data_IF_322547122805
#
_entry.id   IF_322547122805
#
_cell.length_a   1.000
_cell.length_b   1.000
_cell.length_c   1.000
_cell.angle_alpha   90.00
_cell.angle_beta   90.00
_cell.angle_gamma   90.00
#
_symmetry.space_group_name_H-M   'P 1'
#
loop_
_entity.id
_entity.type
_entity.pdbx_description
1 polymer ?
#
# COMPACT_ATOMS: atom_id res chain seq x y z
N UNK A 1 -64.65 3.82 74.69
CA UNK A 1 -64.52 4.54 73.66
C UNK A 1 -63.55 5.19 72.99
N UNK A 2 -61.94 4.88 72.93
CA UNK A 2 -61.26 5.73 72.54
C UNK A 2 -59.89 4.84 71.33
N UNK A 3 -60.35 3.25 71.08
CA UNK A 3 -59.42 2.82 69.90
C UNK A 3 -59.78 3.28 68.42
N UNK A 4 -61.21 3.44 68.09
CA UNK A 4 -61.26 3.45 66.95
C UNK A 4 -60.96 4.95 66.05
N UNK A 5 -60.79 5.85 66.69
CA UNK A 5 -60.03 7.10 66.06
C UNK A 5 -58.55 6.76 65.46
N UNK A 6 -57.73 5.85 66.40
CA UNK A 6 -56.39 5.54 66.24
C UNK A 6 -56.46 4.44 65.13
N UNK A 7 -57.20 3.81 65.12
CA UNK A 7 -57.25 2.54 63.97
C UNK A 7 -57.73 3.31 62.26
N UNK A 8 -58.52 4.36 62.59
CA UNK A 8 -59.29 4.96 61.02
C UNK A 8 -57.84 5.73 61.06
N UNK A 9 -57.05 5.97 61.82
CA UNK A 9 -55.87 6.78 61.65
C UNK A 9 -54.65 6.41 60.61
N UNK A 10 -54.63 5.07 61.58
CA UNK A 10 -53.63 4.13 60.88
C UNK A 10 -54.11 4.14 59.21
N UNK A 11 -55.42 3.57 59.43
CA UNK A 11 -55.78 3.10 57.72
C UNK A 11 -55.68 4.20 56.52
N UNK A 12 -55.82 5.50 57.56
CA UNK A 12 -55.43 6.68 56.27
C UNK A 12 -54.13 6.12 55.60
N UNK A 13 -53.38 6.30 57.03
CA UNK A 13 -51.48 6.17 56.58
C UNK A 13 -51.09 5.32 55.53
N UNK A 14 -51.84 4.28 56.29
CA UNK A 14 -51.72 2.89 55.49
C UNK A 14 -51.57 3.24 53.82
N UNK A 15 -53.31 3.89 53.68
CA UNK A 15 -54.16 4.31 52.26
C UNK A 15 -52.65 4.58 51.21
N UNK A 16 -52.53 5.85 52.17
CA UNK A 16 -51.41 7.31 51.73
C UNK A 16 -50.10 6.40 51.10
N UNK A 17 -49.91 5.76 51.65
CA UNK A 17 -48.42 5.21 51.66
C UNK A 17 -48.76 4.05 50.39
N UNK A 18 -49.87 3.31 50.27
CA UNK A 18 -50.03 2.80 49.17
C UNK A 18 -50.35 3.31 47.80
N UNK A 19 -50.76 4.39 47.99
CA UNK A 19 -50.60 5.62 46.80
C UNK A 19 -49.81 5.87 46.28
N UNK A 20 -48.48 6.50 47.52
CA UNK A 20 -47.35 7.08 47.19
C UNK A 20 -46.34 6.05 46.15
N UNK A 21 -46.51 4.72 46.77
CA UNK A 21 -45.54 3.38 46.34
C UNK A 21 -46.10 3.24 44.50
N UNK A 22 -47.37 3.18 44.71
CA UNK A 22 -48.25 3.20 43.07
C UNK A 22 -47.67 4.50 42.37
N UNK A 23 -47.69 5.61 43.00
CA UNK A 23 -46.91 6.44 42.11
C UNK A 23 -45.50 6.25 41.91
N UNK A 24 -44.94 6.24 42.95
CA UNK A 24 -43.19 5.72 42.59
C UNK A 24 -42.86 4.48 41.58
N UNK A 25 -43.85 3.91 41.60
CA UNK A 25 -43.59 2.42 40.78
C UNK A 25 -43.84 2.72 39.23
N UNK A 26 -45.05 3.57 39.37
CA UNK A 26 -45.26 4.43 37.50
C UNK A 26 -44.52 4.84 37.50
N UNK A 27 -44.11 5.74 38.04
CA UNK A 27 -42.66 6.64 37.70
C UNK A 27 -41.59 6.22 37.26
N UNK A 28 -41.05 4.84 37.89
CA UNK A 28 -40.02 3.56 37.81
C UNK A 28 -40.28 3.23 36.41
N UNK A 29 -41.47 2.28 36.37
CA UNK A 29 -41.74 2.26 34.55
C UNK A 29 -41.70 2.76 33.33
N UNK A 30 -42.15 4.61 33.75
CA UNK A 30 -42.06 5.58 32.59
C UNK A 30 -40.62 5.85 32.84
N UNK A 31 -39.37 6.05 33.69
CA UNK A 31 -38.12 5.98 33.12
C UNK A 31 -37.66 4.72 32.86
N UNK A 32 -37.80 3.53 33.17
CA UNK A 32 -37.02 2.41 32.47
C UNK A 32 -37.56 2.47 30.71
N UNK A 33 -38.90 2.86 30.51
CA UNK A 33 -39.23 3.11 29.11
C UNK A 33 -38.32 3.93 28.56
N UNK A 34 -37.96 5.48 29.01
CA UNK A 34 -37.73 6.47 28.75
C UNK A 34 -35.87 6.03 28.36
N UNK A 35 -35.27 5.57 29.22
CA UNK A 35 -33.64 4.56 29.43
C UNK A 35 -33.89 3.59 28.09
N UNK A 36 -34.63 2.99 27.94
CA UNK A 36 -34.62 1.58 27.04
C UNK A 36 -34.78 2.57 25.80
N UNK A 37 -35.86 3.44 25.55
CA UNK A 37 -36.03 4.13 24.03
C UNK A 37 -34.66 5.26 23.83
N UNK A 38 -33.74 6.05 25.02
CA UNK A 38 -32.10 5.82 25.01
C UNK A 38 -31.06 5.32 24.35
N UNK A 39 -31.37 3.74 25.19
CA UNK A 39 -30.42 2.82 24.50
C UNK A 39 -30.67 2.18 23.04
N UNK A 40 -31.52 2.44 22.37
CA UNK A 40 -32.41 2.34 21.13
C UNK A 40 -31.74 3.18 20.34
N UNK A 41 -31.79 4.48 20.32
CA UNK A 41 -30.97 5.77 19.94
C UNK A 41 -29.67 5.41 19.49
N UNK A 42 -29.15 5.49 21.25
CA UNK A 42 -27.25 4.90 21.55
C UNK A 42 -27.09 3.93 19.71
N UNK A 43 -28.03 2.74 20.21
CA UNK A 43 -27.50 1.47 19.12
C UNK A 43 -27.76 2.07 17.99
N UNK A 44 -28.44 2.72 17.37
CA UNK A 44 -28.98 3.35 15.97
C UNK A 44 -27.77 4.57 15.95
N UNK A 45 -27.55 5.34 16.47
CA UNK A 45 -25.81 5.89 16.40
C UNK A 45 -24.99 5.29 16.14
N UNK A 46 -24.59 4.60 16.97
CA UNK A 46 -22.94 3.66 16.90
C UNK A 46 -23.15 2.88 15.54
N UNK A 47 -24.43 2.40 14.98
CA UNK A 47 -24.94 1.96 13.81
C UNK A 47 -23.83 2.77 12.31
N UNK A 48 -24.94 3.87 12.87
CA UNK A 48 -24.42 4.84 11.68
C UNK A 48 -23.43 5.36 11.46
N UNK A 49 -22.45 5.53 13.08
CA UNK A 49 -20.94 5.44 13.06
C UNK A 49 -20.32 4.29 12.24
N UNK A 50 -20.35 3.62 12.37
CA UNK A 50 -19.87 2.27 11.90
C UNK A 50 -19.54 2.16 10.93
N UNK A 51 -20.97 2.65 10.06
CA UNK A 51 -21.05 2.54 9.04
C UNK A 51 -20.40 4.12 8.25
N UNK A 52 -20.58 5.11 8.66
CA UNK A 52 -19.77 6.33 8.34
C UNK A 52 -18.28 6.37 8.52
N UNK A 53 -17.36 5.51 9.60
CA UNK A 53 -16.39 4.94 9.24
C UNK A 53 -15.86 4.15 8.53
N UNK A 54 -16.74 3.19 7.95
CA UNK A 54 -16.48 2.36 6.98
C UNK A 54 -15.91 2.90 5.84
N UNK A 55 -16.75 3.93 5.54
CA UNK A 55 -17.17 4.60 4.15
C UNK A 55 -16.06 5.52 4.11
N UNK A 56 -15.40 6.67 4.96
CA UNK A 56 -14.68 7.55 5.31
C UNK A 56 -13.27 6.56 5.25
N UNK A 57 -13.10 5.46 5.52
CA UNK A 57 -12.28 4.72 5.33
C UNK A 57 -12.26 4.25 3.86
N UNK A 58 -13.04 3.80 3.80
CA UNK A 58 -12.82 3.38 1.96
C UNK A 58 -12.91 4.79 1.04
N UNK A 59 -13.27 5.76 1.32
CA UNK A 59 -13.07 6.79 0.53
C UNK A 59 -11.80 7.33 1.03
N UNK A 60 -10.86 7.53 1.87
CA UNK A 60 -9.70 7.54 2.07
C UNK A 60 -8.38 6.81 1.62
N UNK A 61 -8.72 5.55 1.44
CA UNK A 61 -8.36 4.57 0.80
C UNK A 61 -8.49 4.54 -0.93
N UNK A 62 -9.04 5.22 -1.25
CA UNK A 62 -9.09 5.30 -2.91
C UNK A 62 -8.01 6.87 -3.01
N UNK A 63 -8.79 7.82 -2.37
CA UNK A 63 -7.91 9.27 -2.22
C UNK A 63 -6.40 8.96 -2.06
N UNK A 64 -6.04 8.02 -0.84
CA UNK A 64 -4.54 7.78 -0.79
C UNK A 64 -3.67 6.61 -2.17
N UNK A 65 -4.98 5.89 -3.25
CA UNK A 65 -4.42 5.23 -4.39
C UNK A 65 -4.04 6.54 -4.86
N UNK A 66 -5.01 7.48 -5.19
CA UNK A 66 -4.83 8.39 -6.29
C UNK A 66 -2.84 9.14 -6.33
N UNK A 67 -2.90 9.29 -4.99
CA UNK A 67 -1.90 10.16 -4.23
C UNK A 67 -0.63 9.42 -4.39
N UNK A 68 -0.69 8.53 -4.57
CA UNK A 68 0.63 7.64 -4.07
C UNK A 68 0.86 6.92 -5.81
N UNK A 69 -0.25 7.03 -6.63
CA UNK A 69 -0.06 6.55 -7.91
C UNK A 69 0.91 7.93 -8.56
N UNK A 70 -0.25 8.92 -8.19
CA UNK A 70 0.52 10.13 -8.65
C UNK A 70 2.19 10.36 -8.10
N UNK A 71 2.50 10.78 -7.13
CA UNK A 71 3.62 10.46 -6.62
C UNK A 71 4.74 9.75 -7.61
N UNK A 72 4.21 8.17 -7.94
CA UNK A 72 4.99 7.08 -8.51
C UNK A 72 5.33 8.15 -10.23
N UNK A 73 4.22 8.55 -10.86
CA UNK A 73 3.81 9.11 -12.13
C UNK A 73 4.61 9.98 -12.02
N UNK A 74 4.86 11.73 -11.05
CA UNK A 74 5.76 12.43 -11.20
C UNK A 74 7.25 12.10 -10.79
N UNK A 75 7.84 10.87 -10.16
CA UNK A 75 8.70 10.76 -10.26
C UNK A 75 9.23 9.77 -11.29
N UNK A 76 8.70 8.87 -12.12
CA UNK A 76 8.81 8.26 -13.44
C UNK A 76 9.28 9.30 -14.34
N UNK A 77 10.42 8.73 -14.70
CA UNK A 77 11.35 9.44 -15.69
C UNK A 77 12.39 8.78 -17.00
N UNK A 78 12.43 9.26 -17.79
CA UNK A 78 13.06 8.63 -18.96
C UNK A 78 14.21 7.69 -18.66
N UNK A 79 14.91 8.64 -17.56
CA UNK A 79 16.82 8.27 -16.89
C UNK A 79 16.65 6.88 -16.32
N UNK A 80 15.24 6.93 -15.00
CA UNK A 80 15.26 5.50 -14.66
C UNK A 80 14.18 4.02 -15.28
N UNK A 81 13.50 5.05 -16.49
CA UNK A 81 13.30 3.72 -17.76
C UNK A 81 14.82 3.11 -18.14
N UNK A 82 15.64 4.07 -18.41
CA UNK A 82 16.82 3.21 -18.86
C UNK A 82 17.36 2.81 -17.61
N UNK A 83 17.85 3.45 -16.79
CA UNK A 83 18.20 2.50 -15.38
C UNK A 83 18.14 0.85 -15.40
N UNK A 84 16.44 0.90 -15.27
CA UNK A 84 16.10 -0.26 -15.21
C UNK A 84 15.88 -0.84 -16.26
N UNK A 85 15.90 -1.17 -17.08
CA UNK A 85 16.47 -1.69 -18.21
C UNK A 85 17.87 -2.46 -18.25
N UNK A 86 18.40 -1.06 -18.32
CA UNK A 86 20.20 -1.82 -17.95
C UNK A 86 20.44 -2.75 -16.66
N UNK A 87 19.74 -2.36 -15.56
CA UNK A 87 19.67 -3.12 -14.50
C UNK A 87 19.00 -4.76 -14.72
N UNK A 88 18.03 -4.95 -15.32
CA UNK A 88 17.44 -6.02 -16.00
C UNK A 88 18.07 -7.30 -16.70
N UNK A 89 18.57 -6.54 -17.52
CA UNK A 89 19.62 -7.22 -18.23
C UNK A 89 21.23 -7.42 -17.97
N UNK A 90 21.51 -6.74 -16.98
CA UNK A 90 22.86 -6.97 -16.34
C UNK A 90 22.91 -7.93 -15.57
N UNK A 91 24.53 -8.87 -15.13
CA UNK A 91 24.21 -10.09 -14.32
C UNK A 91 24.32 -9.74 -12.67
N UNK A 92 23.62 -10.90 -12.22
CA UNK A 92 23.77 -10.46 -10.27
C UNK A 92 25.13 -9.89 -10.08
N UNK A 93 26.02 -10.36 -10.29
CA UNK A 93 27.26 -10.19 -10.09
C UNK A 93 27.83 -8.54 -10.41
N UNK A 94 28.00 -8.46 -11.82
CA UNK A 94 27.92 -7.01 -12.14
C UNK A 94 27.15 -5.83 -11.66
N UNK A 95 25.79 -6.25 -11.07
CA UNK A 95 24.67 -5.59 -10.35
C UNK A 95 25.17 -5.23 -8.77
N UNK A 96 26.48 -6.43 -8.14
CA UNK A 96 26.95 -6.37 -7.31
C UNK A 96 28.29 -5.15 -7.23
N UNK A 97 28.42 -5.29 -8.62
CA UNK A 97 29.72 -4.00 -8.52
C UNK A 97 29.19 -2.69 -8.68
N UNK A 98 28.37 -2.67 -9.48
CA UNK A 98 27.19 -1.45 -9.33
C UNK A 98 26.90 -0.87 -7.75
N UNK A 99 26.30 -1.60 -7.11
CA UNK A 99 26.11 -1.43 -5.60
C UNK A 99 27.24 -0.91 -5.06
N UNK A 100 28.29 -1.66 -5.27
CA UNK A 100 29.67 -1.60 -4.57
C UNK A 100 30.38 -0.39 -4.68
N UNK A 101 29.74 0.44 -5.77
CA UNK A 101 30.40 1.33 -6.89
C UNK A 101 31.94 0.54 -6.82
N UNK A 102 31.91 -0.13 -7.78
CA UNK A 102 32.98 -0.76 -8.31
C UNK A 102 32.60 -0.47 -9.85
N UNK A 103 34.36 -0.65 -10.55
CA UNK A 103 33.65 -0.66 -12.06
C UNK A 103 33.11 -2.26 -12.40
N UNK A 104 32.21 -1.70 -13.60
CA UNK A 104 31.40 -3.06 -14.20
C UNK A 104 31.23 -3.44 -15.61
N UNK A 105 30.77 -4.58 -15.83
CA UNK A 105 30.89 -4.88 -17.15
C UNK A 105 28.95 -4.77 -17.96
N UNK A 106 28.53 -3.84 -18.68
CA UNK A 106 26.84 -3.86 -19.01
C UNK A 106 26.84 -4.55 -20.50
N UNK A 107 25.79 -5.47 -20.78
CA UNK A 107 26.18 -6.02 -22.22
C UNK A 107 25.67 -5.08 -22.97
N UNK A 108 26.56 -5.09 -24.46
CA UNK A 108 26.42 -4.10 -25.04
C UNK A 108 24.73 -3.85 -26.02
N UNK A 109 24.08 -5.12 -25.73
CA UNK A 109 22.51 -5.17 -26.14
C UNK A 109 21.83 -3.74 -25.41
N UNK A 110 22.27 -3.35 -24.31
CA UNK A 110 21.80 -2.09 -23.50
C UNK A 110 22.48 -0.89 -23.62
N UNK A 111 23.16 -0.96 -24.63
CA UNK A 111 23.73 0.30 -24.59
C UNK A 111 23.06 1.60 -25.12
N UNK A 112 22.19 1.57 -25.99
CA UNK A 112 21.02 2.88 -25.93
C UNK A 112 20.44 4.03 -24.68
N UNK A 113 19.90 2.58 -23.88
CA UNK A 113 19.37 2.85 -22.58
C UNK A 113 20.90 2.91 -21.22
N UNK A 114 21.80 2.76 -21.67
CA UNK A 114 23.24 2.81 -20.60
C UNK A 114 23.55 4.25 -20.98
N UNK A 115 23.03 4.75 -22.17
CA UNK A 115 23.75 5.65 -22.47
C UNK A 115 22.69 7.53 -22.32
N UNK A 116 21.16 7.23 -22.47
CA UNK A 116 19.95 7.47 -21.93
C UNK A 116 20.60 7.95 -20.36
N UNK A 117 20.34 6.77 -19.46
CA UNK A 117 20.69 6.79 -17.67
C UNK A 117 22.00 7.78 -17.91
N UNK A 118 23.11 7.48 -18.61
CA UNK A 118 24.17 8.57 -18.05
C UNK A 118 24.35 9.60 -18.70
N UNK A 119 23.33 10.23 -19.30
CA UNK A 119 23.25 11.91 -20.25
C UNK A 119 23.92 12.62 -19.24
N UNK A 120 23.50 12.37 -17.84
CA UNK A 120 24.11 13.74 -16.83
C UNK A 120 25.75 13.44 -16.90
N UNK A 121 26.69 13.00 -17.15
CA UNK A 121 27.53 11.96 -17.07
C UNK A 121 28.70 12.06 -18.10
N UNK A 122 27.97 11.72 -19.29
CA UNK A 122 28.36 11.56 -20.53
C UNK A 122 28.03 12.36 -21.56
N UNK A 123 28.98 12.41 -22.75
CA UNK A 123 28.70 13.54 -23.44
C UNK A 123 28.40 12.94 -24.89
N UNK A 124 27.30 13.05 -25.69
CA UNK A 124 27.07 12.25 -26.83
C UNK A 124 28.51 11.68 -27.88
N UNK A 125 29.52 12.12 -27.60
CA UNK A 125 30.40 11.99 -28.78
C UNK A 125 31.60 11.09 -27.58
N UNK A 126 31.07 10.40 -26.25
CA UNK A 126 31.89 9.65 -25.49
C UNK A 126 32.18 8.23 -26.01
N UNK A 127 33.83 7.86 -26.37
CA UNK A 127 33.96 6.79 -26.62
C UNK A 127 33.75 5.71 -25.65
N UNK A 128 33.55 4.80 -26.06
CA UNK A 128 33.07 3.28 -25.22
C UNK A 128 34.23 2.46 -25.32
N UNK A 129 34.40 2.49 -23.97
CA UNK A 129 35.43 0.81 -23.98
C UNK A 129 34.50 -0.48 -23.80
N UNK A 130 35.31 -0.89 -25.05
CA UNK A 130 33.89 -2.30 -25.46
C UNK A 130 35.31 -3.68 -25.07
N UNK A 131 34.76 -4.45 -25.26
CA UNK A 131 35.75 -5.88 -25.19
C UNK A 131 34.55 -7.10 -24.37
N UNK A 132 34.98 -7.77 -25.30
CA UNK A 132 34.11 -9.08 -25.11
C UNK A 132 32.48 -8.93 -25.32
N UNK A 133 31.91 -7.90 -26.17
CA UNK A 133 30.21 -8.02 -26.01
C UNK A 133 29.84 -7.14 -24.82
N UNK A 134 31.17 -6.47 -23.85
CA UNK A 134 30.43 -5.48 -23.21
C UNK A 134 30.80 -4.13 -22.84
N UNK A 135 30.18 -3.31 -22.51
CA UNK A 135 30.74 -2.19 -22.03
C UNK A 135 31.33 -1.97 -20.82
N UNK A 136 32.74 -1.57 -20.58
CA UNK A 136 33.07 -1.24 -19.56
C UNK A 136 32.85 0.02 -18.82
N UNK A 137 32.14 -0.29 -17.54
CA UNK A 137 31.53 1.40 -16.71
C UNK A 137 32.85 1.26 -15.57
N UNK A 138 33.04 2.45 -15.40
CA UNK A 138 34.27 2.54 -14.34
C UNK A 138 33.32 3.27 -12.97
N UNK A 139 34.18 3.47 -12.08
CA UNK A 139 33.43 3.87 -10.33
C UNK A 139 32.68 4.92 -10.86
N UNK A 140 32.61 5.97 -10.94
CA UNK A 140 32.00 7.11 -11.45
C UNK A 140 30.52 6.65 -12.00
N UNK A 141 30.50 6.49 -13.22
CA UNK A 141 29.41 5.85 -14.07
C UNK A 141 28.64 4.73 -13.55
N UNK A 142 29.12 3.66 -12.44
CA UNK A 142 28.59 3.32 -11.62
C UNK A 142 27.38 3.70 -10.33
N UNK A 143 28.34 4.28 -9.84
CA UNK A 143 27.67 5.11 -8.77
C UNK A 143 26.22 6.08 -9.72
N UNK A 144 26.32 6.74 -10.85
CA UNK A 144 25.48 7.31 -11.06
C UNK A 144 24.53 6.40 -11.42
N UNK A 145 24.91 5.09 -12.25
CA UNK A 145 23.95 4.26 -12.31
C UNK A 145 23.12 3.55 -11.40
N UNK A 146 23.59 3.58 -10.44
CA UNK A 146 23.48 2.82 -9.19
C UNK A 146 22.04 4.18 -8.05
N UNK A 147 22.47 5.29 -8.13
CA UNK A 147 21.33 6.65 -8.01
C UNK A 147 20.25 6.14 -8.43
N UNK A 148 19.83 5.74 -9.93
CA UNK A 148 19.17 6.02 -10.82
C UNK A 148 17.83 4.37 -10.50
N UNK A 149 18.83 3.54 -10.11
CA UNK A 149 17.95 2.36 -10.10
C UNK A 149 17.98 2.10 -8.30
N UNK A 150 18.78 2.75 -7.41
CA UNK A 150 18.28 2.47 -6.20
C UNK A 150 16.92 3.84 -5.95
N UNK A 151 16.67 5.26 -7.01
CA UNK A 151 15.83 5.78 -6.62
C UNK A 151 14.78 4.86 -7.09
N UNK A 152 15.09 4.39 -8.31
CA UNK A 152 13.73 3.92 -8.70
C UNK A 152 12.93 2.41 -7.73
N UNK A 153 13.72 1.86 -7.28
CA UNK A 153 13.24 0.87 -6.41
C UNK A 153 12.91 1.29 -5.43
N UNK A 154 13.75 2.61 -4.76
CA UNK A 154 12.79 3.25 -2.88
C UNK A 154 11.44 3.82 -3.40
N UNK A 155 11.23 4.65 -4.51
CA UNK A 155 10.08 5.11 -4.91
C UNK A 155 9.03 4.01 -5.08
N UNK A 156 9.69 2.75 -6.00
CA UNK A 156 8.61 1.55 -5.93
C UNK A 156 8.16 0.66 -4.65
N UNK A 157 8.91 0.72 -3.96
CA UNK A 157 9.34 -0.43 -2.22
C UNK A 157 7.83 1.12 -1.62
N UNK A 158 7.88 2.14 -1.70
CA UNK A 158 7.16 3.36 -0.97
C UNK A 158 5.82 2.84 -1.29
N UNK A 159 5.45 3.01 -2.93
CA UNK A 159 4.22 2.73 -3.28
C UNK A 159 3.92 1.15 -2.47
N UNK A 160 4.93 0.56 -3.00
CA UNK A 160 4.20 -1.02 -2.08
C UNK A 160 3.70 -1.11 -0.71
N UNK A 161 5.06 -0.26 0.16
CA UNK A 161 4.30 0.18 1.37
C UNK A 161 3.02 0.28 1.58
N UNK A 162 2.40 1.19 1.39
CA UNK A 162 1.16 1.74 1.28
C UNK A 162 -0.18 0.43 0.71
N UNK A 163 -0.01 -0.04 -0.17
CA UNK A 163 -0.37 -1.85 -0.39
C UNK A 163 -0.20 -2.59 0.68
N UNK A 164 0.94 -2.36 1.13
CA UNK A 164 0.99 -3.68 2.34
C UNK A 164 0.41 -3.41 3.18
N UNK A 165 0.45 -1.82 3.84
CA UNK A 165 -0.15 -1.34 4.56
C UNK A 165 -2.20 -1.46 4.76
N UNK A 166 -2.59 -2.00 3.51
CA UNK A 166 -4.20 -1.60 3.38
C UNK A 166 -4.21 -0.52 3.05
N UNK A 167 -3.63 0.59 3.64
CA UNK A 167 -4.17 2.25 3.15
C UNK A 167 -4.51 2.94 1.97
N UNK A 168 -4.37 2.16 0.82
CA UNK A 168 -4.55 1.82 -0.53
C UNK A 168 -5.48 1.15 -1.14
N UNK A 169 -6.22 0.93 -1.95
CA UNK A 169 -6.76 0.31 -2.94
C UNK A 169 -5.86 -0.94 -3.32
N UNK A 170 -6.03 -2.06 -2.42
CA UNK A 170 -5.20 -3.20 -3.02
C UNK A 170 -5.50 -3.94 -4.45
N UNK A 171 -6.15 -3.98 -4.67
CA UNK A 171 -6.82 -4.17 -6.14
C UNK A 171 -5.98 -3.31 -7.52
N UNK A 172 -6.36 -2.10 -6.98
CA UNK A 172 -5.81 -1.03 -7.95
C UNK A 172 -4.77 -1.12 -8.28
N UNK A 173 -3.93 -1.29 -7.19
CA UNK A 173 -2.41 -0.66 -7.29
C UNK A 173 -1.54 -2.02 -7.67
N UNK A 174 -2.21 -3.58 -7.68
CA UNK A 174 -2.13 -4.66 -7.90
C UNK A 174 -2.23 -5.15 -9.80
N UNK A 175 -3.75 -4.08 -10.22
CA UNK A 175 -3.63 -4.17 -11.69
C UNK A 175 -2.42 -2.89 -12.42
N UNK A 176 -2.21 -1.74 -11.30
CA UNK A 176 -1.14 -0.95 -12.58
C UNK A 176 -0.02 -1.30 -12.18
N UNK A 177 0.57 -2.04 -10.90
CA UNK A 177 1.86 -2.59 -11.25
C UNK A 177 1.85 -4.27 -11.17
N UNK A 178 0.94 -4.63 -12.02
CA UNK A 178 1.07 -6.49 -12.69
C UNK A 178 2.11 -6.37 -13.67
N UNK A 179 2.57 -5.23 -14.52
CA UNK A 179 3.61 -5.23 -15.32
C UNK A 179 4.96 -5.56 -14.22
N UNK A 180 5.35 -5.73 -13.14
CA UNK A 180 6.15 -6.06 -12.75
C UNK A 180 6.78 -7.18 -12.43
N UNK A 181 5.91 -8.09 -13.16
CA UNK A 181 6.54 -9.58 -13.09
C UNK A 181 5.52 -10.09 -14.51
N UNK A 182 6.11 -10.68 -15.19
CA UNK A 182 5.88 -11.15 -16.53
C UNK A 182 6.33 -12.64 -16.74
N UNK A 183 4.97 -13.21 -16.18
CA UNK A 183 4.24 -14.96 -15.56
C UNK A 183 5.20 -15.58 -16.74
N UNK A 184 5.09 -15.37 -18.27
CA UNK A 184 5.57 -16.21 -19.19
C UNK A 184 6.93 -16.81 -19.00
N UNK A 185 7.88 -15.47 -18.74
CA UNK A 185 9.43 -15.18 -18.67
C UNK A 185 9.94 -15.80 -17.37
N UNK A 186 8.91 -15.64 -16.31
CA UNK A 186 9.51 -15.34 -14.76
C UNK A 186 10.26 -14.38 -14.50
N UNK A 187 10.29 -13.29 -15.60
CA UNK A 187 11.11 -12.37 -15.32
C UNK A 187 10.55 -10.96 -14.13
N UNK A 188 11.31 -10.60 -13.44
CA UNK A 188 10.42 -10.19 -12.20
C UNK A 188 11.39 -8.66 -12.96
N UNK A 189 10.91 -7.52 -12.16
CA UNK A 189 11.75 -6.12 -12.18
C UNK A 189 12.83 -6.11 -11.61
N UNK A 190 13.82 -5.85 -12.44
CA UNK A 190 15.42 -5.56 -11.61
C UNK A 190 15.67 -6.82 -10.66
N UNK A 191 15.16 -8.46 -10.59
CA UNK A 191 15.55 -9.84 -10.30
C UNK A 191 16.99 -9.46 -9.71
N UNK A 192 17.84 -9.20 -10.55
CA UNK A 192 19.31 -9.64 -10.35
C UNK A 192 19.81 -8.51 -9.74
N UNK A 193 19.30 -6.84 -10.17
CA UNK A 193 19.88 -6.13 -8.65
C UNK A 193 19.60 -6.20 -7.59
N UNK A 194 18.06 -6.47 -7.48
CA UNK A 194 17.36 -7.08 -6.20
C UNK A 194 18.44 -7.83 -5.17
N UNK A 195 18.81 -9.03 -5.81
CA UNK A 195 19.41 -10.25 -5.37
C UNK A 195 20.86 -9.51 -5.10
N UNK A 196 21.24 -8.37 -6.09
CA UNK A 196 22.82 -8.33 -5.40
C UNK A 196 22.74 -7.84 -4.11
N UNK A 197 21.96 -6.97 -3.76
CA UNK A 197 21.82 -6.00 -2.53
C UNK A 197 21.10 -6.44 -1.72
N UNK A 198 20.96 -8.24 -1.38
CA UNK A 198 19.87 -8.84 -0.35
C UNK A 198 18.31 -8.58 -0.71
N UNK A 199 17.62 -8.27 -1.61
CA UNK A 199 16.59 -8.03 -1.91
C UNK A 199 15.13 -8.06 -0.91
N UNK A 200 15.62 -9.26 0.05
CA UNK A 200 14.25 -9.68 0.89
C UNK A 200 14.71 -8.66 1.74
N UNK A 201 15.68 -8.20 2.44
CA UNK A 201 15.90 -7.30 3.86
C UNK A 201 15.74 -5.93 3.35
N UNK A 202 16.48 -5.75 1.60
CA UNK A 202 16.61 -4.47 1.30
C UNK A 202 15.18 -3.81 0.88
N UNK A 203 14.54 -4.39 0.07
CA UNK A 203 12.92 -4.32 -0.39
C UNK A 203 11.73 -5.38 -0.61
N UNK A 204 11.47 -5.27 1.21
CA UNK A 204 10.64 -6.29 1.86
C UNK A 204 9.29 -6.38 1.01
N UNK A 205 8.82 -5.14 0.50
CA UNK A 205 7.61 -4.83 0.24
C UNK A 205 7.26 -5.52 -1.31
N UNK A 206 8.67 -4.96 -2.14
CA UNK A 206 8.44 -5.30 -3.84
C UNK A 206 8.38 -6.81 -3.71
N UNK A 207 9.45 -7.66 -2.93
CA UNK A 207 9.22 -9.41 -2.91
C UNK A 207 7.78 -9.82 -2.39
N UNK A 208 7.19 -9.03 -1.13
CA UNK A 208 5.48 -9.76 -0.74
C UNK A 208 4.93 -9.06 -2.12
N UNK A 209 4.50 -8.33 -2.90
CA UNK A 209 4.36 -7.78 -4.13
C UNK A 209 4.50 -8.84 -4.84
N UNK A 210 5.20 -9.20 -5.60
CA UNK A 210 5.70 -10.07 -6.00
C UNK A 210 5.42 -11.38 -5.82
N UNK A 211 5.23 -12.30 -5.04
CA UNK A 211 4.90 -13.10 -4.67
C UNK A 211 3.35 -13.43 -4.44
N UNK A 212 2.54 -12.36 -4.09
CA UNK A 212 1.62 -12.03 -4.70
C UNK A 212 0.74 -11.95 -5.65
N UNK A 213 1.60 -11.64 -6.41
CA UNK A 213 1.57 -11.34 -8.05
C UNK A 213 1.01 -12.73 -8.46
N UNK A 214 2.87 -13.83 -8.48
CA UNK A 214 2.36 -15.25 -8.51
C UNK A 214 1.64 -15.87 -8.26
N UNK A 215 1.39 -15.43 -6.93
CA UNK A 215 0.49 -16.45 -6.19
C UNK A 215 -1.18 -16.48 -6.66
N UNK A 216 -1.73 -15.07 -7.24
CA UNK A 216 -2.59 -14.41 -7.83
C UNK A 216 -2.53 -14.77 -9.39
N UNK A 217 -2.34 -15.31 -10.07
CA UNK A 217 -2.02 -15.10 -11.63
C UNK A 217 -1.51 -16.67 -11.67
N UNK A 218 -1.23 -17.47 -11.27
CA UNK A 218 -0.31 -18.89 -10.99
C UNK A 218 -1.48 -19.80 -11.44
N UNK A 219 -2.74 -19.79 -11.27
CA UNK A 219 -3.90 -20.60 -11.71
C UNK A 219 -4.95 -20.10 -13.32
N UNK A 220 -4.19 -18.66 -13.77
CA UNK A 220 -4.75 -17.77 -14.89
C UNK A 220 -3.67 -18.01 -16.11
N UNK A 221 -3.88 -18.83 -16.75
CA UNK A 221 -3.55 -18.87 -17.94
C UNK A 221 -3.55 -17.19 -18.68
N UNK A 222 -4.71 -16.88 -18.36
CA UNK A 222 -4.84 -15.48 -18.46
C UNK A 222 -3.84 -14.22 -18.57
N UNK A 223 -3.54 -13.65 -19.41
CA UNK A 223 -2.36 -12.32 -19.76
C UNK A 223 -2.84 -11.52 -18.94
N UNK A 224 -1.65 -10.66 -17.87
CA UNK A 224 -2.28 -9.42 -17.51
C UNK A 224 -2.96 -8.56 -18.81
N UNK A 225 -3.90 -7.96 -17.98
CA UNK A 225 -4.89 -7.10 -18.50
C UNK A 225 -4.12 -6.37 -20.17
N UNK A 226 -4.48 -5.97 -21.29
CA UNK A 226 -3.93 -6.09 -22.55
C UNK A 226 -3.72 -4.43 -22.08
N UNK A 227 -4.93 -3.35 -21.27
CA UNK A 227 -4.67 -2.53 -21.40
C UNK A 227 -4.00 -1.26 -20.64
N UNK A 228 -2.94 -1.98 -20.48
CA UNK A 228 -1.60 -1.10 -20.10
C UNK A 228 -0.72 -0.69 -20.59
N UNK A 229 -0.54 -1.62 -21.82
CA UNK A 229 0.40 -2.10 -22.88
C UNK A 229 0.87 -0.64 -23.63
N UNK A 230 -0.30 0.18 -24.09
CA UNK A 230 -0.31 1.22 -24.65
C UNK A 230 0.18 2.43 -24.10
N UNK A 231 0.47 2.48 -22.71
CA UNK A 231 1.69 3.76 -22.17
C UNK A 231 3.11 2.97 -21.89
N UNK A 232 3.50 2.12 -22.63
CA UNK A 232 4.58 1.91 -22.22
C UNK A 232 5.85 1.94 -23.71
N UNK A 233 5.58 2.42 -25.13
CA UNK A 233 6.46 2.76 -26.35
C UNK A 233 6.68 3.92 -25.84
#
# INVERSE_FOLDING_TARGET
>A
MEADWVIALCNVIMVVGIIVAICQFRNGVKQSKLQAIGLEQVKKQLELASASMKNDHERTRRVNTVDVVRIWVERTNHLWSAAKKVAEKTSVAECTNISDNKSARIPIEVESNLRTALSSIWDDDKDLTIKDGFIEINTKESTELKYLIVSYLNALETVLMAWRMAIVDKEMIEKQFCFLVKLKTEEQAMKNYRQAVDGHETYPCIELFIDRLIEKYKDRDEKPPKEIAAYSE
#
